data_IF_433207489665
#
_entry.id   IF_433207489665
#
_cell.length_a   1.000
_cell.length_b   1.000
_cell.length_c   1.000
_cell.angle_alpha   90.00
_cell.angle_beta   90.00
_cell.angle_gamma   90.00
#
_symmetry.space_group_name_H-M   'P 1'
#
loop_
_entity.id
_entity.type
_entity.pdbx_description
1 polymer ?
#
# COMPACT_ATOMS: atom_id res chain seq x y z
N UNK A 1 59.08 -52.19 32.59
CA UNK A 1 58.26 -53.09 33.28
C UNK A 1 56.82 -53.42 32.91
N UNK A 2 56.77 -54.61 32.58
CA UNK A 2 55.70 -55.09 32.49
C UNK A 2 54.99 -54.75 31.33
N UNK A 3 54.68 -54.91 30.37
CA UNK A 3 54.35 -56.30 29.62
C UNK A 3 52.62 -56.74 29.34
N UNK A 4 52.46 -57.01 28.40
CA UNK A 4 51.84 -57.63 27.48
C UNK A 4 50.21 -58.21 27.67
N UNK A 5 49.44 -58.32 27.02
CA UNK A 5 49.42 -59.57 25.82
C UNK A 5 48.48 -59.10 24.99
N UNK A 6 48.30 -59.87 23.51
CA UNK A 6 47.13 -59.72 22.47
C UNK A 6 46.84 -61.39 22.86
N UNK A 7 45.45 -61.18 22.39
CA UNK A 7 45.22 -62.94 21.60
C UNK A 7 44.84 -62.56 20.51
N UNK A 8 44.89 -63.74 20.03
CA UNK A 8 44.75 -64.84 18.93
C UNK A 8 43.01 -64.56 18.13
N UNK A 9 43.11 -64.17 16.82
CA UNK A 9 41.81 -64.42 16.04
C UNK A 9 41.63 -66.20 16.07
N UNK A 10 40.38 -66.42 15.99
CA UNK A 10 39.79 -67.96 15.65
C UNK A 10 39.48 -67.45 13.79
N UNK A 11 39.85 -68.88 13.15
CA UNK A 11 39.07 -69.05 12.08
C UNK A 11 38.10 -69.04 11.98
N UNK A 12 37.15 -68.45 11.06
CA UNK A 12 35.60 -69.72 10.63
C UNK A 12 35.52 -69.39 9.08
N UNK A 13 34.89 -70.73 8.83
CA UNK A 13 34.68 -71.03 7.09
C UNK A 13 34.05 -69.93 6.51
N UNK A 14 34.24 -70.35 5.24
CA UNK A 14 33.53 -70.02 3.97
C UNK A 14 32.07 -70.64 3.46
N UNK A 15 31.32 -70.06 4.26
CA UNK A 15 29.83 -70.10 3.59
C UNK A 15 29.42 -69.40 2.23
N UNK A 16 29.53 -69.98 0.96
CA UNK A 16 29.00 -69.62 -0.18
C UNK A 16 27.48 -69.84 0.00
N UNK A 17 26.97 -68.42 -0.35
CA UNK A 17 25.30 -68.56 -0.49
C UNK A 17 25.46 -67.52 -1.48
N UNK A 18 24.99 -68.40 -2.66
CA UNK A 18 24.69 -67.64 -3.88
C UNK A 18 23.36 -66.50 -3.82
N UNK A 19 23.78 -65.60 -3.91
CA UNK A 19 22.23 -64.47 -4.02
C UNK A 19 22.51 -63.92 -5.06
N UNK A 20 21.29 -64.07 -5.71
CA UNK A 20 20.42 -63.93 -7.16
C UNK A 20 20.12 -62.70 -6.60
N UNK A 21 20.74 -61.80 -7.71
CA UNK A 21 20.67 -60.03 -8.01
C UNK A 21 19.32 -59.96 -8.55
N UNK A 22 18.39 -59.29 -7.80
CA UNK A 22 17.12 -59.08 -8.35
C UNK A 22 17.50 -57.50 -8.55
N UNK A 23 17.50 -57.10 -9.76
CA UNK A 23 17.74 -56.13 -10.58
C UNK A 23 16.42 -55.44 -10.50
N UNK A 24 15.79 -54.52 -8.93
CA UNK A 24 15.11 -53.52 -9.08
C UNK A 24 15.27 -52.54 -9.75
N UNK A 25 14.67 -52.58 -11.22
CA UNK A 25 14.55 -51.01 -12.13
C UNK A 25 14.25 -49.66 -11.13
N UNK A 26 14.89 -49.65 -10.44
CA UNK A 26 14.51 -48.20 -9.63
C UNK A 26 13.80 -47.18 -10.87
N UNK A 27 12.78 -47.15 -10.98
CA UNK A 27 11.97 -46.00 -11.78
C UNK A 27 12.24 -44.50 -11.40
N UNK A 28 13.43 -44.34 -12.11
CA UNK A 28 13.38 -42.71 -12.11
C UNK A 28 12.55 -41.80 -11.80
N UNK A 29 12.17 -40.93 -10.92
CA UNK A 29 10.86 -40.41 -11.21
C UNK A 29 10.91 -39.45 -11.77
N UNK A 30 9.97 -39.60 -13.01
CA UNK A 30 9.71 -39.00 -14.28
C UNK A 30 9.17 -36.86 -13.23
N UNK A 31 10.07 -36.44 -13.81
CA UNK A 31 10.30 -34.96 -13.13
C UNK A 31 9.14 -34.29 -13.77
N UNK A 32 8.00 -33.50 -12.97
CA UNK A 32 7.32 -33.26 -13.14
C UNK A 32 7.09 -31.57 -13.73
N UNK A 33 6.43 -31.37 -14.88
CA UNK A 33 6.85 -29.92 -15.66
C UNK A 33 7.12 -28.54 -14.14
N UNK A 34 7.44 -27.63 -14.58
CA UNK A 34 7.36 -26.13 -13.56
C UNK A 34 6.20 -25.68 -13.76
N UNK A 35 5.97 -24.93 -12.72
CA UNK A 35 4.74 -24.32 -12.48
C UNK A 35 5.04 -23.17 -11.98
N UNK A 36 4.73 -21.89 -12.73
CA UNK A 36 5.25 -20.64 -12.16
C UNK A 36 3.67 -19.87 -12.08
N UNK A 37 3.85 -20.08 -10.64
CA UNK A 37 2.42 -18.77 -10.16
C UNK A 37 2.33 -17.82 -9.97
N UNK A 38 3.23 -16.92 -10.30
CA UNK A 38 3.65 -15.66 -10.26
C UNK A 38 2.43 -14.63 -10.95
N UNK A 39 1.76 -15.30 -12.49
CA UNK A 39 0.47 -14.80 -12.51
C UNK A 39 -0.42 -14.83 -12.15
N UNK A 40 -0.76 -15.84 -11.07
CA UNK A 40 -2.05 -15.77 -10.28
C UNK A 40 -3.47 -14.82 -9.70
N UNK A 41 -2.47 -13.79 -9.51
CA UNK A 41 -2.87 -12.70 -8.80
C UNK A 41 -2.90 -11.39 -9.93
N UNK A 42 -2.60 -11.75 -11.60
CA UNK A 42 -2.50 -11.20 -12.12
C UNK A 42 -3.91 -10.53 -12.55
N UNK A 43 -5.42 -11.02 -12.45
CA UNK A 43 -6.55 -10.74 -12.88
C UNK A 43 -7.40 -11.31 -11.85
N UNK A 44 -8.99 -11.05 -11.74
CA UNK A 44 -9.52 -11.59 -10.85
C UNK A 44 -9.99 -13.32 -11.45
N UNK A 45 -10.09 -13.05 -12.60
CA UNK A 45 -10.58 -14.53 -13.52
C UNK A 45 -9.39 -15.05 -14.32
N UNK A 46 -8.83 -16.21 -14.66
CA UNK A 46 -7.65 -16.12 -15.05
C UNK A 46 -8.35 -17.27 -16.14
N UNK A 47 -8.22 -16.83 -17.91
CA UNK A 47 -8.46 -17.61 -18.90
C UNK A 47 -7.69 -18.32 -20.06
N UNK A 48 -6.70 -17.81 -19.48
CA UNK A 48 -5.37 -18.23 -21.04
C UNK A 48 -4.24 -18.76 -20.23
N UNK A 49 -3.13 -19.34 -20.88
CA UNK A 49 -2.55 -20.02 -20.05
C UNK A 49 -1.31 -20.46 -21.30
N UNK A 50 0.35 -20.30 -20.94
CA UNK A 50 1.15 -20.80 -21.91
C UNK A 50 2.02 -21.99 -21.10
N UNK A 51 1.55 -23.37 -22.42
CA UNK A 51 2.50 -24.70 -21.69
C UNK A 51 3.47 -25.01 -22.69
N UNK A 52 4.35 -24.93 -22.62
CA UNK A 52 5.99 -25.89 -22.99
C UNK A 52 5.81 -27.34 -22.95
N UNK A 53 5.67 -27.57 -23.52
CA UNK A 53 6.30 -29.53 -23.86
C UNK A 53 7.65 -29.59 -24.12
N UNK A 54 8.37 -30.74 -23.31
CA UNK A 54 9.51 -31.05 -23.66
C UNK A 54 10.17 -31.15 -25.14
N UNK A 55 11.07 -30.84 -25.89
CA UNK A 55 11.34 -30.57 -27.11
C UNK A 55 11.65 -32.55 -27.26
N UNK A 56 10.82 -32.73 -28.86
CA UNK A 56 11.02 -34.25 -29.34
C UNK A 56 10.04 -35.31 -28.65
N UNK A 57 8.90 -34.52 -27.47
CA UNK A 57 7.56 -35.29 -26.78
C UNK A 57 6.36 -35.33 -28.15
N UNK A 58 5.93 -36.75 -27.61
CA UNK A 58 4.70 -36.79 -28.67
C UNK A 58 3.56 -34.99 -28.41
N UNK A 59 3.42 -34.76 -27.65
CA UNK A 59 2.87 -33.74 -27.61
C UNK A 59 3.39 -32.08 -28.62
N UNK A 60 4.48 -31.87 -27.98
CA UNK A 60 5.77 -31.14 -28.79
C UNK A 60 5.31 -31.13 -30.38
N UNK A 61 5.15 -32.55 -31.26
CA UNK A 61 5.68 -32.76 -32.23
C UNK A 61 4.64 -33.05 -32.61
N UNK A 62 3.01 -33.48 -32.28
CA UNK A 62 1.74 -33.76 -33.05
C UNK A 62 0.81 -32.88 -31.91
N UNK A 63 -0.08 -32.51 -33.19
CA UNK A 63 -1.39 -31.54 -32.59
C UNK A 63 -2.21 -32.44 -32.01
N UNK A 64 -2.57 -33.65 -32.28
CA UNK A 64 -3.57 -34.75 -31.98
C UNK A 64 -3.01 -35.16 -30.57
N UNK A 65 -1.71 -35.41 -30.33
CA UNK A 65 -1.08 -35.86 -28.67
C UNK A 65 -1.66 -34.86 -27.57
N UNK A 66 -1.53 -33.50 -28.23
CA UNK A 66 -1.26 -32.67 -27.33
C UNK A 66 -2.96 -32.34 -27.03
N UNK A 67 -3.73 -31.98 -27.50
CA UNK A 67 -5.31 -32.11 -28.01
C UNK A 67 -5.37 -33.23 -26.68
N UNK A 68 -4.88 -34.26 -26.75
CA UNK A 68 -5.26 -35.81 -26.09
C UNK A 68 -5.24 -35.56 -24.60
N UNK A 69 -3.85 -34.85 -24.22
CA UNK A 69 -3.30 -34.44 -23.19
C UNK A 69 -4.34 -33.46 -22.77
N UNK A 70 -4.47 -32.49 -23.08
CA UNK A 70 -4.90 -31.36 -22.61
C UNK A 70 -6.58 -31.83 -22.13
N UNK A 71 -7.39 -32.60 -23.54
CA UNK A 71 -8.41 -33.30 -23.10
C UNK A 71 -8.15 -33.90 -22.09
N UNK A 72 -7.43 -34.95 -21.86
CA UNK A 72 -7.28 -35.36 -19.99
C UNK A 72 -7.08 -34.71 -19.22
N UNK A 73 -6.43 -33.21 -19.12
CA UNK A 73 -6.05 -32.81 -17.61
C UNK A 73 -7.73 -31.82 -17.93
N UNK A 74 -8.52 -31.57 -18.46
CA UNK A 74 -9.88 -30.85 -18.86
C UNK A 74 -10.48 -31.66 -18.24
N UNK A 75 -11.07 -33.06 -17.97
CA UNK A 75 -12.10 -33.95 -17.95
C UNK A 75 -12.14 -34.44 -16.34
N UNK A 76 -10.42 -33.50 -15.78
CA UNK A 76 -10.06 -33.65 -14.09
C UNK A 76 -10.79 -32.91 -13.60
N UNK A 77 -10.93 -31.59 -14.03
CA UNK A 77 -11.26 -30.53 -13.06
C UNK A 77 -12.87 -30.55 -12.84
N UNK A 78 -13.06 -29.81 -11.73
CA UNK A 78 -14.53 -29.83 -11.16
C UNK A 78 -15.35 -29.33 -12.42
N UNK A 79 -16.45 -29.82 -12.62
CA UNK A 79 -17.26 -29.50 -13.39
C UNK A 79 -17.94 -27.78 -12.82
N UNK A 80 -18.51 -26.66 -13.41
CA UNK A 80 -19.14 -25.69 -12.46
C UNK A 80 -20.64 -25.80 -13.36
N UNK A 81 -21.95 -25.91 -12.79
CA UNK A 81 -23.36 -26.02 -13.51
C UNK A 81 -23.05 -27.33 -14.22
N UNK A 82 -22.94 -28.19 -14.10
CA UNK A 82 -23.01 -29.67 -14.82
C UNK A 82 -21.70 -29.31 -16.14
N UNK A 83 -21.31 -27.79 -16.11
CA UNK A 83 -20.44 -28.33 -17.79
C UNK A 83 -19.02 -28.19 -16.95
N UNK A 84 -18.54 -29.54 -17.77
CA UNK A 84 -16.96 -29.98 -18.19
C UNK A 84 -16.16 -28.67 -18.58
N UNK A 85 -14.92 -28.53 -17.72
CA UNK A 85 -13.75 -27.11 -18.30
C UNK A 85 -13.68 -27.81 -19.88
N UNK A 86 -13.36 -26.70 -20.30
CA UNK A 86 -12.72 -26.82 -22.10
C UNK A 86 -11.69 -26.16 -22.52
N UNK A 87 -10.69 -26.80 -22.87
CA UNK A 87 -9.57 -26.41 -23.19
C UNK A 87 -9.42 -26.09 -24.27
N UNK A 88 -9.37 -24.66 -25.33
CA UNK A 88 -8.58 -24.46 -26.36
C UNK A 88 -7.11 -24.19 -26.75
N UNK A 89 -6.64 -24.99 -27.45
CA UNK A 89 -5.50 -24.11 -27.87
C UNK A 89 -5.44 -22.84 -28.96
N UNK A 90 -5.07 -22.44 -29.12
CA UNK A 90 -5.31 -21.03 -29.50
C UNK A 90 -4.30 -20.67 -30.64
N UNK A 91 -2.87 -20.77 -30.49
CA UNK A 91 -1.66 -20.92 -31.12
C UNK A 91 -0.03 -21.13 -30.25
N UNK A 92 0.57 -21.30 -31.67
CA UNK A 92 1.91 -21.63 -30.60
C UNK A 92 2.63 -20.05 -30.69
N UNK A 93 3.65 -20.29 -29.63
CA UNK A 93 4.63 -18.79 -29.53
C UNK A 93 5.75 -19.20 -30.58
N UNK A 94 6.69 -18.16 -30.86
CA UNK A 94 7.78 -18.49 -31.57
C UNK A 94 8.85 -19.21 -30.77
N UNK A 95 8.92 -19.58 -29.61
CA UNK A 95 9.88 -20.42 -28.67
C UNK A 95 8.99 -21.65 -28.68
N UNK A 96 7.94 -22.12 -29.37
CA UNK A 96 7.59 -23.23 -29.39
C UNK A 96 6.39 -23.53 -28.10
N UNK A 97 6.03 -22.57 -27.36
CA UNK A 97 4.92 -23.00 -26.34
C UNK A 97 3.48 -22.66 -26.91
N UNK A 98 2.71 -23.51 -26.37
CA UNK A 98 1.29 -23.28 -26.67
C UNK A 98 0.61 -22.54 -25.73
N UNK A 99 -0.61 -21.70 -26.52
CA UNK A 99 -1.09 -20.73 -25.84
C UNK A 99 -2.36 -20.93 -26.04
N UNK A 100 -2.98 -21.40 -24.70
CA UNK A 100 -3.99 -22.27 -24.34
C UNK A 100 -5.44 -21.49 -23.77
N UNK A 101 -6.58 -21.52 -24.10
CA UNK A 101 -7.79 -20.61 -23.40
C UNK A 101 -8.95 -21.82 -23.37
N UNK A 102 -9.77 -21.21 -21.99
CA UNK A 102 -10.44 -22.17 -21.08
C UNK A 102 -11.62 -21.32 -21.44
N UNK A 103 -12.79 -22.28 -21.47
CA UNK A 103 -14.13 -22.31 -22.34
C UNK A 103 -14.70 -20.71 -21.03
N UNK A 104 -14.31 -20.71 -19.49
CA UNK A 104 -14.42 -19.97 -19.04
C UNK A 104 -13.68 -19.59 -17.97
N UNK A 105 -13.91 -18.49 -17.12
CA UNK A 105 -12.94 -17.85 -16.22
C UNK A 105 -12.90 -18.66 -15.07
N UNK A 106 -11.63 -19.12 -14.66
CA UNK A 106 -11.45 -19.54 -13.49
C UNK A 106 -10.64 -18.55 -12.68
N UNK A 107 -11.26 -18.85 -11.23
CA UNK A 107 -10.85 -18.21 -10.13
C UNK A 107 -9.34 -18.62 -9.69
N UNK A 108 -8.40 -18.13 -8.56
CA UNK A 108 -7.17 -18.20 -8.25
C UNK A 108 -6.93 -19.77 -7.79
N UNK A 109 -7.78 -20.32 -7.17
CA UNK A 109 -7.53 -21.66 -6.71
C UNK A 109 -7.93 -22.84 -8.10
N UNK A 110 -8.92 -22.77 -8.95
CA UNK A 110 -9.02 -23.06 -10.14
C UNK A 110 -7.83 -23.17 -10.87
N UNK A 111 -7.33 -22.01 -11.45
CA UNK A 111 -6.42 -21.83 -12.07
C UNK A 111 -5.31 -22.83 -11.44
N UNK A 112 -4.74 -22.50 -10.17
CA UNK A 112 -3.24 -23.34 -9.65
C UNK A 112 -3.57 -24.55 -9.87
N UNK A 113 -4.86 -25.18 -9.91
CA UNK A 113 -5.14 -26.85 -10.07
C UNK A 113 -4.68 -27.47 -11.29
N UNK A 114 -5.28 -26.29 -12.37
CA UNK A 114 -5.37 -26.78 -13.52
C UNK A 114 -3.70 -26.81 -14.45
N UNK A 115 -2.77 -25.95 -13.56
CA UNK A 115 -1.51 -25.80 -14.09
C UNK A 115 -0.97 -27.16 -13.27
N UNK A 116 -1.23 -27.18 -12.14
CA UNK A 116 -0.50 -28.29 -11.47
C UNK A 116 -0.66 -29.61 -12.28
N UNK A 117 -2.34 -30.00 -12.97
CA UNK A 117 -2.54 -31.12 -13.35
C UNK A 117 -2.13 -31.09 -14.69
N UNK A 118 -1.44 -29.77 -15.49
CA UNK A 118 -0.49 -29.89 -16.61
C UNK A 118 0.58 -30.07 -16.33
N UNK A 119 0.93 -30.05 -15.40
CA UNK A 119 2.44 -29.75 -15.16
C UNK A 119 2.76 -31.67 -14.56
N UNK A 120 1.95 -31.90 -13.84
CA UNK A 120 2.20 -33.80 -13.66
C UNK A 120 2.53 -34.29 -15.14
N UNK A 121 1.69 -33.86 -15.92
CA UNK A 121 2.09 -35.02 -17.26
C UNK A 121 3.77 -34.53 -18.10
N UNK A 122 4.28 -35.67 -17.85
CA UNK A 122 5.89 -36.12 -17.53
C UNK A 122 6.69 -35.08 -19.08
N UNK A 123 5.72 -35.00 -20.26
CA UNK A 123 5.99 -34.38 -21.57
C UNK A 123 5.97 -33.04 -21.44
N UNK A 124 5.42 -31.85 -20.12
CA UNK A 124 5.44 -30.68 -20.01
C UNK A 124 6.72 -30.28 -18.99
N UNK A 125 7.04 -29.06 -20.03
CA UNK A 125 8.04 -28.72 -19.24
C UNK A 125 7.97 -27.65 -18.00
N UNK A 126 7.22 -26.43 -19.38
CA UNK A 126 6.67 -25.86 -17.73
C UNK A 126 5.09 -25.58 -18.09
N UNK A 127 4.41 -24.77 -17.64
CA UNK A 127 2.92 -23.78 -17.64
C UNK A 127 2.88 -22.68 -16.59
N UNK A 128 2.50 -21.82 -17.18
CA UNK A 128 2.54 -20.30 -16.70
C UNK A 128 1.09 -19.87 -17.17
N UNK A 129 0.36 -18.56 -16.45
CA UNK A 129 -0.49 -17.94 -16.95
C UNK A 129 0.26 -17.14 -18.27
N UNK A 130 -0.41 -16.89 -19.07
CA UNK A 130 -0.31 -15.95 -20.01
C UNK A 130 -1.23 -14.36 -19.94
N UNK A 131 -0.25 -13.52 -19.32
CA UNK A 131 -0.73 -12.70 -18.13
C UNK A 131 -0.89 -11.28 -19.70
N UNK A 132 -1.34 -10.20 -19.15
CA UNK A 132 -1.62 -8.75 -20.18
C UNK A 132 -0.82 -8.63 -19.35
N UNK A 133 0.11 -7.82 -19.95
CA UNK A 133 1.61 -6.85 -19.80
C UNK A 133 0.66 -5.32 -20.47
N UNK A 134 0.80 -4.05 -19.54
CA UNK A 134 0.18 -2.57 -20.12
C UNK A 134 1.94 -1.91 -19.36
N UNK A 135 1.55 -1.04 -20.37
CA UNK A 135 2.51 0.05 -20.08
C UNK A 135 2.92 0.40 -19.09
N UNK A 136 4.00 0.01 -18.25
CA UNK A 136 4.54 0.81 -17.23
C UNK A 136 4.03 2.12 -17.23
N UNK A 137 3.23 3.07 -16.11
CA UNK A 137 3.25 4.42 -16.23
C UNK A 137 4.75 4.51 -15.55
N UNK A 138 5.85 5.27 -16.06
CA UNK A 138 6.53 6.24 -15.30
C UNK A 138 6.80 7.33 -15.17
N UNK A 139 6.13 8.36 -14.54
CA UNK A 139 6.26 9.86 -14.74
C UNK A 139 7.59 10.76 -14.41
N UNK A 140 7.14 11.75 -15.41
CA UNK A 140 8.59 12.56 -15.93
C UNK A 140 8.92 13.45 -14.60
N UNK A 141 8.53 13.75 -13.56
CA UNK A 141 8.97 14.68 -12.94
C UNK A 141 10.00 14.42 -12.20
N UNK A 142 10.85 15.71 -12.43
CA UNK A 142 12.18 15.91 -11.99
C UNK A 142 12.83 15.10 -11.24
N UNK A 143 12.00 15.46 -9.64
CA UNK A 143 12.71 15.02 -8.51
C UNK A 143 12.25 13.30 -8.40
N UNK A 144 11.08 13.26 -8.59
CA UNK A 144 10.36 11.11 -8.50
C UNK A 144 11.42 10.88 -7.80
N UNK A 145 12.85 10.52 -8.72
CA UNK A 145 13.73 9.51 -8.42
C UNK A 145 14.38 9.69 -6.45
N UNK A 146 14.38 11.05 -6.12
CA UNK A 146 14.36 11.50 -4.79
C UNK A 146 13.54 11.24 -3.76
N UNK A 147 12.02 10.90 -4.13
CA UNK A 147 10.69 9.84 -3.66
C UNK A 147 11.17 8.46 -3.30
N UNK A 148 11.46 8.14 -2.39
CA UNK A 148 12.16 6.80 -2.07
C UNK A 148 10.87 5.79 -1.80
N UNK A 149 9.94 6.67 -1.02
CA UNK A 149 8.86 5.96 -0.78
C UNK A 149 7.95 5.63 -1.83
N UNK A 150 8.04 6.66 -2.94
CA UNK A 150 6.83 6.12 -4.47
C UNK A 150 8.40 5.18 -5.61
N UNK A 151 9.18 4.63 -4.60
CA UNK A 151 10.00 3.70 -5.59
C UNK A 151 9.33 2.15 -5.77
N UNK A 152 11.03 1.49 -6.29
CA UNK A 152 10.42 -0.16 -6.63
C UNK A 152 11.08 -0.70 -5.46
N UNK A 153 11.66 -0.30 -4.51
CA UNK A 153 12.06 -1.45 -3.33
C UNK A 153 11.72 -1.11 -2.58
N UNK A 154 12.06 -2.47 -1.27
CA UNK A 154 10.83 -3.61 -0.46
C UNK A 154 10.34 -3.10 0.26
N UNK A 155 11.17 -1.51 0.69
CA UNK A 155 10.49 -0.71 1.99
C UNK A 155 9.82 0.65 1.55
N UNK A 156 9.62 0.80 0.04
CA UNK A 156 8.42 1.78 -0.86
C UNK A 156 7.14 1.84 -0.43
N UNK A 157 6.07 2.17 -0.91
CA UNK A 157 4.36 1.43 -1.01
C UNK A 157 4.48 0.68 -1.97
N UNK A 158 5.15 0.75 -3.32
CA UNK A 158 4.73 -0.74 -4.47
C UNK A 158 3.97 0.46 -4.86
N UNK A 159 3.71 1.90 -5.28
CA UNK A 159 2.38 2.42 -6.09
C UNK A 159 2.80 2.35 -7.69
N UNK A 160 4.25 2.29 -7.95
CA UNK A 160 4.11 2.42 -9.60
C UNK A 160 3.30 1.36 -10.11
N UNK A 161 3.22 -0.23 -10.14
CA UNK A 161 1.96 -0.76 -10.50
C UNK A 161 1.25 -0.58 -10.44
N UNK A 162 0.51 -0.19 -9.25
CA UNK A 162 -0.98 0.66 -8.99
C UNK A 162 -1.09 1.68 -10.16
N UNK A 163 -0.51 2.50 -10.44
CA UNK A 163 -0.80 3.52 -11.77
C UNK A 163 -1.06 3.37 -12.84
N UNK A 164 -0.79 1.99 -13.14
CA UNK A 164 -1.43 1.68 -14.42
C UNK A 164 -2.86 1.46 -14.44
N UNK A 165 -3.39 1.21 -13.59
CA UNK A 165 -4.84 1.03 -13.17
C UNK A 165 -5.89 2.30 -12.17
N UNK A 166 -5.06 2.65 -11.24
CA UNK A 166 -6.04 3.44 -10.11
C UNK A 166 -4.82 5.11 -10.34
N UNK A 167 -5.22 6.41 -10.23
CA UNK A 167 -4.50 7.24 -9.92
C UNK A 167 -5.24 8.48 -8.63
N UNK A 168 -6.36 7.71 -8.36
CA UNK A 168 -7.35 8.48 -7.56
C UNK A 168 -8.14 9.05 -7.53
N UNK A 169 -8.41 9.55 -9.60
CA UNK A 169 -9.56 10.12 -10.41
C UNK A 169 -10.99 9.85 -9.26
N UNK A 170 -11.53 11.00 -9.36
CA UNK A 170 -13.05 11.03 -8.99
C UNK A 170 -13.11 11.23 -7.29
N UNK A 171 -11.84 11.10 -6.54
CA UNK A 171 -11.85 10.97 -5.12
C UNK A 171 -11.10 12.20 -4.47
N UNK A 172 -11.57 12.21 -3.58
CA UNK A 172 -11.41 13.64 -2.41
C UNK A 172 -10.57 13.10 -1.13
N UNK A 173 -9.81 13.71 -1.09
CA UNK A 173 -9.03 13.49 0.22
C UNK A 173 -9.11 14.65 1.36
N UNK A 174 -9.43 15.14 1.89
CA UNK A 174 -9.22 16.06 3.35
C UNK A 174 -7.94 16.11 3.90
N UNK A 175 -7.19 17.45 4.10
CA UNK A 175 -6.01 17.53 4.38
C UNK A 175 -6.18 18.64 6.01
N UNK A 176 -6.52 18.02 7.21
CA UNK A 176 -6.73 19.07 8.27
C UNK A 176 -5.34 19.13 8.87
N UNK A 177 -4.76 20.46 8.46
CA UNK A 177 -3.12 20.95 8.90
C UNK A 177 -3.17 21.46 8.86
N UNK A 178 -2.28 22.99 8.72
CA UNK A 178 -1.92 23.85 8.74
C UNK A 178 -2.38 24.61 7.61
N UNK A 179 -3.57 24.56 6.78
CA UNK A 179 -4.02 24.79 6.04
C UNK A 179 -3.12 24.20 4.37
N UNK A 180 -2.96 25.42 3.45
CA UNK A 180 -2.17 25.19 1.95
C UNK A 180 -1.75 26.66 1.46
N UNK A 181 -0.53 26.66 0.74
CA UNK A 181 0.58 27.66 0.53
C UNK A 181 -0.29 27.54 -1.49
N UNK A 182 -0.43 28.39 -2.09
CA UNK A 182 -0.51 28.12 -3.31
C UNK A 182 1.37 27.44 -4.06
N UNK A 183 1.17 26.47 -4.69
CA UNK A 183 2.65 25.66 -5.48
C UNK A 183 2.16 25.09 -6.68
N UNK A 184 2.77 25.29 -8.14
CA UNK A 184 2.78 24.91 -9.35
C UNK A 184 2.42 23.51 -9.23
N UNK A 185 3.26 23.36 -8.32
CA UNK A 185 3.19 21.55 -8.81
C UNK A 185 2.13 20.66 -7.45
N UNK A 186 0.68 21.58 -7.34
CA UNK A 186 -0.57 21.03 -6.29
C UNK A 186 -1.41 21.80 -7.25
N UNK A 187 -1.33 23.33 -7.06
CA UNK A 187 -2.84 23.99 -7.38
C UNK A 187 -4.00 23.26 -8.26
N UNK A 188 -3.14 22.66 -9.33
CA UNK A 188 -4.31 22.11 -10.32
C UNK A 188 -5.13 20.73 -9.65
N UNK A 189 -4.89 20.10 -8.46
CA UNK A 189 -5.68 19.31 -7.53
C UNK A 189 -6.12 19.84 -6.64
N UNK A 190 -5.62 21.42 -5.68
CA UNK A 190 -6.88 21.79 -4.81
C UNK A 190 -8.32 21.87 -5.20
N UNK A 191 -8.97 22.05 -4.12
CA UNK A 191 -10.44 22.22 -4.47
C UNK A 191 -10.30 23.37 -3.03
N UNK A 192 -11.50 24.64 -3.27
CA UNK A 192 -11.76 24.98 -1.78
C UNK A 192 -12.15 24.55 -0.89
N UNK A 193 -11.64 25.23 0.49
CA UNK A 193 -11.26 24.29 1.47
C UNK A 193 -12.12 25.54 2.60
N UNK A 194 -11.60 25.30 4.06
CA UNK A 194 -12.32 26.13 5.05
C UNK A 194 -11.08 26.35 6.27
N UNK A 195 -10.87 27.20 6.70
CA UNK A 195 -10.07 27.81 8.26
C UNK A 195 -11.16 27.59 9.25
N UNK A 196 -10.82 26.50 9.60
CA UNK A 196 -11.70 26.28 11.31
C UNK A 196 -11.03 26.68 12.70
N UNK A 197 -9.57 28.00 12.06
CA UNK A 197 -9.08 28.21 13.24
C UNK A 197 -10.05 29.22 14.06
N UNK A 198 -10.29 28.92 15.15
CA UNK A 198 -11.49 30.14 16.04
C UNK A 198 -10.58 31.11 16.21
N UNK A 199 -9.42 31.34 17.03
CA UNK A 199 -8.75 32.24 17.46
C UNK A 199 -7.91 33.01 16.39
N UNK A 200 -8.06 34.12 16.38
CA UNK A 200 -7.31 35.41 15.43
C UNK A 200 -6.06 35.38 15.40
N UNK A 201 -5.61 34.71 16.98
CA UNK A 201 -4.13 35.30 17.20
C UNK A 201 -3.21 33.84 16.51
N UNK A 202 -3.63 32.71 16.67
CA UNK A 202 -3.39 31.90 16.05
C UNK A 202 -3.31 31.61 14.65
N UNK A 203 -4.67 31.73 14.28
CA UNK A 203 -4.98 32.18 12.54
C UNK A 203 -3.87 32.95 11.91
N UNK A 204 -3.60 34.32 12.45
CA UNK A 204 -2.46 35.37 11.74
C UNK A 204 -3.38 35.64 10.24
N UNK A 205 -4.37 35.73 10.05
CA UNK A 205 -5.44 36.21 9.15
C UNK A 205 -6.14 37.47 9.51
N UNK A 206 -6.34 38.23 10.60
CA UNK A 206 -6.99 39.01 11.44
C UNK A 206 -8.47 38.50 11.51
N UNK A 207 -9.18 37.16 11.45
CA UNK A 207 -10.10 37.16 11.46
C UNK A 207 -10.15 35.11 12.51
N UNK A 208 -11.42 35.04 12.84
CA UNK A 208 -11.30 33.44 13.09
C UNK A 208 -11.67 32.93 12.11
N UNK A 209 -13.10 31.87 11.87
CA UNK A 209 -13.34 30.88 11.36
C UNK A 209 -13.51 31.11 9.59
N UNK A 210 -13.17 31.38 8.64
CA UNK A 210 -13.23 31.69 6.98
C UNK A 210 -13.10 30.82 6.14
N UNK A 211 -13.52 30.91 4.81
CA UNK A 211 -13.93 29.88 3.60
C UNK A 211 -11.81 30.06 3.03
N UNK A 212 -11.08 30.44 3.92
CA UNK A 212 -9.78 30.90 3.18
C UNK A 212 -8.79 29.86 3.91
N UNK A 213 -8.18 28.67 3.17
CA UNK A 213 -8.24 27.43 4.12
C UNK A 213 -6.08 28.05 3.70
N UNK A 214 -5.97 28.98 3.84
CA UNK A 214 -4.58 29.76 2.96
C UNK A 214 -3.58 29.60 4.22
N UNK A 215 -2.54 28.65 4.17
CA UNK A 215 -1.88 28.98 5.11
C UNK A 215 -0.53 30.35 5.87
N UNK A 216 -1.44 30.86 6.86
CA UNK A 216 -0.53 31.95 6.95
C UNK A 216 1.03 32.08 7.52
N UNK A 217 1.42 30.88 8.01
CA UNK A 217 2.40 30.65 8.79
C UNK A 217 2.31 30.25 10.46
N UNK A 218 2.68 28.92 10.65
CA UNK A 218 2.68 28.71 12.02
C UNK A 218 3.78 28.75 13.29
N UNK A 219 4.86 30.06 12.73
CA UNK A 219 6.21 30.32 13.33
C UNK A 219 5.66 30.85 14.70
N UNK A 220 6.55 31.15 15.75
CA UNK A 220 6.54 31.27 17.06
C UNK A 220 7.50 31.73 17.12
N UNK A 221 8.04 32.87 18.44
CA UNK A 221 8.54 33.47 19.04
C UNK A 221 8.90 32.50 20.42
N UNK A 222 10.49 32.85 21.03
CA UNK A 222 10.17 32.05 22.11
C UNK A 222 9.73 32.26 23.24
N UNK A 223 8.67 31.34 24.06
CA UNK A 223 8.12 31.71 24.87
C UNK A 223 6.35 32.03 24.91
N UNK A 224 6.15 31.80 22.92
CA UNK A 224 5.42 32.36 22.74
C UNK A 224 3.93 31.04 23.09
N UNK A 225 4.38 29.74 22.78
CA UNK A 225 3.56 28.41 23.09
C UNK A 225 3.68 28.18 24.29
N UNK A 226 3.90 28.80 25.36
CA UNK A 226 4.18 28.24 27.01
C UNK A 226 5.60 28.32 27.61
N UNK A 227 5.74 28.84 28.70
CA UNK A 227 7.49 29.04 29.39
C UNK A 227 8.08 28.01 28.94
N UNK A 228 9.36 28.43 28.83
CA UNK A 228 10.37 27.57 27.94
C UNK A 228 10.15 26.57 26.07
N UNK A 229 9.26 27.34 25.57
CA UNK A 229 8.90 26.77 24.32
C UNK A 229 10.06 27.97 23.47
N UNK A 230 10.81 26.88 23.03
CA UNK A 230 11.01 27.82 21.53
C UNK A 230 11.14 28.57 20.85
N UNK A 231 11.43 29.82 19.54
CA UNK A 231 10.69 29.94 18.51
C UNK A 231 11.31 28.56 17.37
N UNK A 232 10.24 28.77 16.51
CA UNK A 232 10.50 27.99 14.82
C UNK A 232 9.71 29.28 14.29
N UNK A 233 10.53 28.46 12.93
CA UNK A 233 9.72 28.96 11.75
C UNK A 233 8.73 27.96 11.44
N UNK A 234 7.91 28.86 10.06
CA UNK A 234 6.71 28.25 9.63
C UNK A 234 7.00 26.82 9.06
N UNK A 235 6.31 25.89 9.58
CA UNK A 235 6.59 24.74 8.99
C UNK A 235 5.96 24.39 7.01
N UNK A 236 5.07 25.29 7.11
CA UNK A 236 4.32 24.72 5.89
C UNK A 236 3.78 23.13 5.72
N UNK A 237 3.40 22.87 6.37
CA UNK A 237 2.95 21.35 7.04
C UNK A 237 2.01 20.96 6.15
N UNK A 238 1.04 21.13 5.94
CA UNK A 238 0.04 21.22 5.26
C UNK A 238 0.06 21.10 3.75
N UNK A 239 0.52 21.95 3.52
CA UNK A 239 1.30 22.02 1.92
C UNK A 239 2.19 21.04 1.66
N UNK A 240 3.39 19.99 2.53
CA UNK A 240 4.21 18.76 2.34
C UNK A 240 3.20 17.69 2.44
N UNK A 241 2.05 17.78 2.92
CA UNK A 241 1.27 16.65 3.24
C UNK A 241 0.28 16.08 2.25
N UNK A 242 -0.17 17.48 1.88
CA UNK A 242 -1.38 17.76 0.64
C UNK A 242 -0.09 16.79 -0.69
N UNK A 243 1.39 17.64 -0.90
CA UNK A 243 1.82 17.08 -1.95
C UNK A 243 1.95 15.26 -1.83
N UNK A 244 2.69 14.93 -0.65
CA UNK A 244 2.39 13.51 -0.76
C UNK A 244 1.37 12.57 -1.04
N UNK A 245 0.27 13.56 -0.51
CA UNK A 245 -0.75 12.50 -1.59
C UNK A 245 -1.56 13.21 -2.83
N UNK A 246 -1.07 14.10 -3.45
CA UNK A 246 -1.57 14.64 -4.99
C UNK A 246 -0.35 15.62 -5.55
N UNK A 247 0.26 15.59 -5.56
CA UNK A 247 1.24 16.63 -6.38
C UNK A 247 0.96 16.32 -7.50
N UNK A 248 0.79 17.33 -8.64
CA UNK A 248 -0.04 17.42 -10.00
C UNK A 248 2.13 16.25 -10.85
N UNK A 249 1.33 15.23 -11.17
CA UNK A 249 2.29 14.24 -11.70
C UNK A 249 2.43 14.43 -13.16
N UNK A 250 3.68 13.84 -13.58
CA UNK A 250 4.02 13.60 -15.14
C UNK A 250 3.72 14.81 -15.88
N UNK A 251 4.18 16.08 -14.61
CA UNK A 251 4.34 17.21 -15.52
C UNK A 251 5.54 18.02 -15.70
N UNK A 252 6.85 17.25 -15.93
CA UNK A 252 8.01 17.28 -16.02
C UNK A 252 8.60 18.12 -15.14
N UNK A 253 8.02 18.55 -13.69
CA UNK A 253 8.22 19.59 -12.74
C UNK A 253 7.95 18.88 -11.17
N UNK A 254 9.25 18.73 -10.25
CA UNK A 254 8.79 18.56 -9.11
C UNK A 254 8.96 17.10 -8.68
N UNK A 255 8.37 17.08 -8.03
CA UNK A 255 7.50 15.23 -7.33
C UNK A 255 6.33 14.86 -7.50
N UNK A 256 6.09 13.55 -7.54
CA UNK A 256 5.15 12.65 -8.13
C UNK A 256 4.12 12.68 -6.43
N UNK A 257 2.46 12.94 -6.62
CA UNK A 257 1.75 12.46 -5.60
C UNK A 257 1.25 10.76 -5.90
N UNK A 258 0.81 10.01 -4.07
CA UNK A 258 0.41 9.05 -4.38
C UNK A 258 -0.30 8.70 -5.03
N UNK A 259 -1.58 9.88 -4.90
CA UNK A 259 -2.68 9.41 -5.90
C UNK A 259 -3.08 10.99 -6.91
N UNK A 260 -1.65 11.30 -7.33
CA UNK A 260 -2.20 12.17 -8.43
C UNK A 260 -3.50 12.80 -9.20
N UNK A 261 -3.96 12.42 -8.91
CA UNK A 261 -5.56 12.56 -9.87
C UNK A 261 -6.39 12.82 -8.64
N UNK A 262 -6.10 12.63 -7.69
CA UNK A 262 -7.23 12.56 -6.07
C UNK A 262 -6.86 14.49 -6.27
N UNK A 263 -8.21 14.70 -5.28
CA UNK A 263 -8.74 16.13 -4.88
C UNK A 263 -7.98 16.67 -3.80
N UNK A 264 -7.70 17.64 -3.73
CA UNK A 264 -7.36 17.98 -1.92
C UNK A 264 -8.55 19.04 -1.61
N UNK A 265 -9.02 18.89 -0.35
CA UNK A 265 -9.65 20.04 0.00
C UNK A 265 -8.96 20.14 1.35
N UNK A 266 -8.22 21.42 1.42
CA UNK A 266 -7.59 21.91 2.56
C UNK A 266 -8.31 22.26 3.58
N UNK A 267 -8.16 21.77 5.02
CA UNK A 267 -8.65 22.36 5.89
C UNK A 267 -7.68 22.93 7.37
N UNK A 268 -7.68 24.63 7.65
CA UNK A 268 -6.60 24.59 7.96
C UNK A 268 -7.66 24.70 9.37
N UNK A 269 -6.70 24.01 10.38
CA UNK A 269 -6.73 23.81 12.06
C UNK A 269 -5.98 23.51 13.04
N UNK A 270 -4.54 24.22 12.20
CA UNK A 270 -3.29 24.09 12.90
C UNK A 270 -2.70 25.46 12.39
N UNK A 271 -2.33 26.32 13.19
CA UNK A 271 -2.44 27.58 12.97
C UNK A 271 -0.83 28.05 14.81
N UNK A 272 -0.58 28.75 14.90
CA UNK A 272 0.78 29.20 15.57
C UNK A 272 0.39 28.75 17.02
N UNK A 273 1.32 27.98 17.70
CA UNK A 273 1.29 27.26 18.50
C UNK A 273 0.02 25.53 18.29
N UNK A 274 -0.19 25.25 17.42
CA UNK A 274 -1.12 24.09 17.14
C UNK A 274 -2.48 24.57 16.61
N UNK A 275 -3.68 23.52 17.10
CA UNK A 275 -4.81 23.76 17.21
C UNK A 275 -5.65 22.97 18.21
N UNK A 276 -6.63 23.80 18.58
CA UNK A 276 -7.73 23.24 19.83
C UNK A 276 -8.43 22.29 19.32
N UNK A 277 -8.67 21.19 19.47
CA UNK A 277 -9.56 19.97 19.93
C UNK A 277 -11.25 20.06 19.12
N UNK A 278 -11.38 21.14 19.89
CA UNK A 278 -12.69 21.78 19.34
C UNK A 278 -12.99 22.14 17.75
N UNK A 279 -11.94 22.89 16.93
CA UNK A 279 -11.71 23.50 15.78
C UNK A 279 -11.39 21.82 14.43
N UNK A 280 -10.41 21.15 15.38
CA UNK A 280 -9.86 19.85 15.11
C UNK A 280 -11.68 19.20 14.87
N UNK A 281 -12.33 18.74 15.71
CA UNK A 281 -13.54 17.76 16.09
C UNK A 281 -14.05 18.45 14.93
N UNK A 282 -14.81 19.78 14.52
CA UNK A 282 -15.45 20.56 14.07
C UNK A 282 -15.32 20.19 12.42
N UNK A 283 -13.97 20.08 11.76
CA UNK A 283 -12.96 19.80 10.57
C UNK A 283 -13.60 18.82 10.55
N UNK A 284 -13.20 18.08 11.26
CA UNK A 284 -13.53 16.37 10.89
C UNK A 284 -14.96 16.37 10.93
N UNK A 285 -15.89 16.81 11.16
CA UNK A 285 -17.61 17.04 10.52
C UNK A 285 -17.62 17.13 9.77
N UNK A 286 -16.85 18.15 9.54
CA UNK A 286 -17.49 19.02 8.13
C UNK A 286 -16.60 18.29 6.86
N UNK A 287 -15.45 18.20 7.10
CA UNK A 287 -14.58 17.21 6.00
C UNK A 287 -15.34 16.27 5.39
N UNK A 288 -16.42 15.41 6.15
CA UNK A 288 -17.12 14.08 5.87
C UNK A 288 -18.08 14.61 5.27
N UNK A 289 -18.83 15.96 5.20
CA UNK A 289 -20.11 16.33 4.59
C UNK A 289 -21.17 16.16 6.02
N UNK A 290 -20.65 16.29 7.56
CA UNK A 290 -21.46 16.92 8.23
C UNK A 290 -21.43 18.54 8.32
N UNK A 291 -22.85 18.78 9.06
CA UNK A 291 -23.48 20.13 9.33
C UNK A 291 -22.02 20.94 10.33
N UNK A 292 -21.79 21.76 10.62
CA UNK A 292 -21.11 22.42 11.17
C UNK A 292 -21.63 23.98 11.33
N UNK A 293 -22.32 24.23 12.79
CA UNK A 293 -23.33 25.39 13.06
C UNK A 293 -22.24 27.24 12.84
N UNK A 294 -22.55 27.77 11.67
CA UNK A 294 -21.95 28.74 11.06
C UNK A 294 -21.01 28.57 10.64
N UNK A 295 -20.59 27.32 9.76
CA UNK A 295 -19.83 27.34 9.06
C UNK A 295 -20.96 26.72 7.29
N UNK A 296 -20.62 27.15 6.22
CA UNK A 296 -21.05 26.47 5.22
C UNK A 296 -21.13 25.37 4.94
N UNK A 297 -22.07 24.70 4.12
CA UNK A 297 -21.74 22.96 4.16
C UNK A 297 -20.82 22.95 3.04
N UNK A 298 -19.56 21.86 3.52
CA UNK A 298 -19.03 21.59 2.33
C UNK A 298 -18.96 20.82 1.21
N UNK A 299 -18.75 21.53 -0.47
CA UNK A 299 -19.30 21.12 -1.56
C UNK A 299 -18.60 19.81 -2.08
N UNK A 300 -17.53 19.32 -1.01
CA UNK A 300 -16.70 18.33 -1.58
C UNK A 300 -16.69 17.64 -0.68
N UNK A 301 -17.56 16.80 0.33
CA UNK A 301 -17.03 15.98 1.09
C UNK A 301 -16.04 15.11 1.00
N UNK A 302 -15.24 14.72 1.46
CA UNK A 302 -13.84 13.78 1.40
C UNK A 302 -14.96 12.13 1.55
N UNK A 303 -14.10 11.16 0.55
CA UNK A 303 -14.24 10.02 1.00
C UNK A 303 -12.60 9.21 1.93
N UNK A 304 -11.68 10.62 1.70
CA UNK A 304 -10.81 10.13 3.08
C UNK A 304 -10.14 11.54 3.71
N UNK A 305 -9.94 11.21 5.25
CA UNK A 305 -9.60 12.46 6.05
C UNK A 305 -8.00 12.20 6.05
N UNK A 306 -7.12 12.87 6.21
CA UNK A 306 -5.91 12.48 6.38
C UNK A 306 -5.81 14.14 7.92
N UNK A 307 -5.08 13.34 8.66
CA UNK A 307 -4.90 14.15 9.63
C UNK A 307 -3.10 13.52 10.34
N UNK A 308 -2.03 14.50 9.97
CA UNK A 308 -1.11 14.39 10.39
C UNK A 308 -0.86 15.38 11.63
N UNK A 309 -1.67 14.75 12.68
CA UNK A 309 -1.42 15.77 13.81
C UNK A 309 -1.57 15.00 14.95
N UNK A 310 -1.90 14.98 16.28
CA UNK A 310 -1.66 14.56 17.44
C UNK A 310 -1.07 15.54 18.55
N UNK A 311 -1.44 14.48 19.88
CA UNK A 311 -1.15 15.07 20.90
C UNK A 311 -1.10 14.29 22.20
N UNK A 312 -0.62 13.96 23.23
CA UNK A 312 -0.47 13.01 24.38
C UNK A 312 -1.43 13.31 25.11
N UNK A 313 -1.95 12.00 25.37
CA UNK A 313 -3.61 11.76 25.71
C UNK A 313 -4.09 10.34 25.15
N UNK A 314 -4.89 9.56 25.88
CA UNK A 314 -5.76 8.50 25.20
C UNK A 314 -6.73 9.39 24.55
N UNK A 315 -7.81 8.60 23.52
CA UNK A 315 -8.96 9.39 23.03
C UNK A 315 -9.85 10.04 23.45
N UNK A 316 -10.30 11.20 23.33
CA UNK A 316 -11.06 11.90 23.99
C UNK A 316 -12.55 11.27 23.54
N UNK A 317 -13.52 11.93 24.29
CA UNK A 317 -15.08 11.37 23.30
C UNK A 317 -15.47 12.21 22.21
N UNK A 318 -14.89 14.11 22.04
CA UNK A 318 -15.09 14.43 21.53
C UNK A 318 -14.30 13.89 20.25
N UNK A 319 -12.91 13.84 20.36
CA UNK A 319 -12.33 13.25 18.70
C UNK A 319 -13.24 11.78 18.55
N UNK A 320 -13.53 10.83 19.78
CA UNK A 320 -13.98 9.67 19.23
C UNK A 320 -15.34 9.52 18.13
N UNK A 321 -16.21 10.79 18.83
CA UNK A 321 -17.84 10.81 18.19
C UNK A 321 -17.88 11.48 16.92
N UNK A 322 -16.66 12.25 16.88
CA UNK A 322 -16.79 13.47 15.39
C UNK A 322 -15.74 12.08 14.68
N UNK A 323 -14.44 11.09 14.69
CA UNK A 323 -14.25 10.24 14.03
C UNK A 323 -15.96 9.41 13.38
N UNK A 324 -16.49 8.78 14.13
CA UNK A 324 -17.59 7.78 14.40
C UNK A 324 -18.68 8.45 13.37
N UNK A 325 -18.65 9.84 13.41
CA UNK A 325 -19.34 10.75 12.38
C UNK A 325 -19.19 10.35 11.36
N UNK A 326 -17.67 10.69 10.83
CA UNK A 326 -17.25 10.70 9.51
C UNK A 326 -16.96 9.24 8.89
N UNK A 327 -16.82 8.32 9.78
CA UNK A 327 -17.40 6.59 9.47
C UNK A 327 -18.18 6.69 8.88
N UNK A 328 -19.13 6.75 9.65
CA UNK A 328 -21.03 6.22 9.45
C UNK A 328 -21.25 7.56 8.27
N UNK A 329 -20.29 8.26 8.03
CA UNK A 329 -20.64 9.05 6.36
C UNK A 329 -20.12 8.12 5.39
N UNK A 330 -19.27 7.34 5.33
CA UNK A 330 -18.44 6.35 4.53
C UNK A 330 -16.98 6.47 4.30
N UNK A 331 -16.55 7.87 5.40
CA UNK A 331 -15.04 8.81 5.19
C UNK A 331 -14.20 7.74 6.12
N UNK A 332 -12.87 7.59 5.20
CA UNK A 332 -12.03 6.63 6.00
C UNK A 332 -11.06 7.64 6.96
N UNK A 333 -10.88 7.71 7.83
CA UNK A 333 -9.78 8.08 8.99
C UNK A 333 -8.28 7.82 9.01
N UNK A 334 -7.38 8.37 8.27
CA UNK A 334 -6.29 8.14 8.61
C UNK A 334 -5.21 8.86 9.50
N UNK A 335 -4.43 8.35 10.43
CA UNK A 335 -3.90 9.36 11.25
C UNK A 335 -2.30 8.89 11.93
N UNK A 336 -1.99 9.99 12.27
CA UNK A 336 -0.27 9.95 11.96
C UNK A 336 -0.55 9.28 13.62
N UNK A 337 1.05 8.44 13.58
CA UNK A 337 0.52 7.87 15.41
C UNK A 337 1.42 8.84 16.53
N UNK A 338 2.35 9.78 15.53
CA UNK A 338 2.49 10.66 16.69
C UNK A 338 4.71 10.36 16.90
N UNK A 339 5.44 11.23 16.68
CA UNK A 339 6.84 11.25 17.15
C UNK A 339 7.82 11.21 17.87
N UNK A 340 6.73 10.38 19.56
CA UNK A 340 7.50 10.70 20.63
C UNK A 340 8.32 9.34 21.29
N UNK A 341 8.71 8.27 19.64
CA UNK A 341 9.25 7.14 20.30
C UNK A 341 8.52 6.41 21.60
N UNK A 342 7.15 6.10 21.88
CA UNK A 342 6.17 5.57 22.69
C UNK A 342 5.07 5.39 22.36
N UNK A 343 4.37 4.33 23.46
CA UNK A 343 3.27 3.57 22.91
C UNK A 343 1.98 4.62 21.95
N UNK A 344 1.69 4.20 21.14
CA UNK A 344 0.52 5.01 20.47
C UNK A 344 -0.89 5.06 21.39
N UNK A 345 -1.09 4.04 22.20
CA UNK A 345 -2.61 4.11 22.94
C UNK A 345 -2.60 5.62 23.99
N UNK A 346 -1.15 6.30 23.89
CA UNK A 346 -1.65 7.49 25.17
C UNK A 346 -1.39 8.52 24.16
N UNK A 347 -1.53 8.48 22.82
CA UNK A 347 -1.39 9.71 21.83
C UNK A 347 -2.87 10.07 21.04
N UNK A 348 -3.69 10.92 21.64
CA UNK A 348 -5.05 11.22 20.61
C UNK A 348 -4.52 12.41 19.17
N UNK A 349 -5.19 11.84 17.89
CA UNK A 349 -6.55 10.60 18.27
C UNK A 349 -5.87 9.43 17.31
N UNK A 350 -4.86 9.54 17.36
CA UNK A 350 -3.75 7.79 16.78
C UNK A 350 -4.61 6.56 17.56
N UNK A 351 -5.19 6.57 18.57
CA UNK A 351 -5.66 5.56 19.98
C UNK A 351 -6.71 5.58 19.64
N UNK A 352 -8.05 6.75 18.85
CA UNK A 352 -9.18 6.44 18.73
C UNK A 352 -9.48 5.28 18.21
N UNK A 353 -10.81 4.47 18.13
CA UNK A 353 -11.15 3.38 17.81
C UNK A 353 -11.64 4.08 16.10
N UNK A 354 -11.74 2.83 15.25
CA UNK A 354 -12.27 3.60 13.57
C UNK A 354 -11.20 4.64 12.89
N UNK A 355 -9.90 4.43 13.40
CA UNK A 355 -9.24 5.41 12.56
C UNK A 355 -7.92 4.18 11.92
N UNK A 356 -7.15 4.48 10.76
CA UNK A 356 -5.83 4.00 10.24
C UNK A 356 -4.87 4.44 10.96
N UNK A 357 -4.17 3.90 12.09
CA UNK A 357 -3.31 4.67 12.73
C UNK A 357 -1.88 4.30 11.98
N UNK A 358 -1.28 5.18 11.52
CA UNK A 358 0.14 5.22 10.62
C UNK A 358 1.32 5.40 11.71
N UNK A 359 2.20 4.27 11.60
CA UNK A 359 3.55 4.50 12.06
C UNK A 359 4.67 4.88 10.70
N UNK A 360 5.66 5.37 11.16
CA UNK A 360 6.71 5.53 10.16
C UNK A 360 7.94 4.65 10.26
N UNK A 361 8.36 4.75 9.01
CA UNK A 361 9.60 3.79 8.32
C UNK A 361 10.06 4.75 7.60
N UNK A 362 11.92 4.23 7.86
CA UNK A 362 13.17 4.58 6.81
C UNK A 362 13.18 4.06 5.70
N UNK A 363 13.96 4.35 4.49
CA UNK A 363 13.93 3.76 3.67
C UNK A 363 14.86 2.23 3.56
N UNK A 364 15.44 2.14 4.64
CA UNK A 364 15.71 0.49 4.98
C UNK A 364 14.37 -0.46 5.64
N UNK A 365 13.68 0.03 5.81
CA UNK A 365 11.85 -0.74 5.95
C UNK A 365 12.31 -0.82 7.51
N UNK A 366 13.11 0.03 8.34
CA UNK A 366 13.27 -0.16 9.80
C UNK A 366 12.12 0.67 10.56
N UNK A 367 11.59 0.55 11.36
CA UNK A 367 10.40 1.35 12.18
C UNK A 367 11.44 3.05 12.41
N UNK A 368 11.10 3.96 12.14
CA UNK A 368 11.90 5.62 12.52
C UNK A 368 12.08 5.61 13.64
N UNK A 369 13.33 5.95 14.34
CA UNK A 369 13.45 6.11 15.43
C UNK A 369 12.51 6.97 16.75
N UNK A 370 11.92 7.73 15.98
CA UNK A 370 10.96 8.68 16.67
C UNK A 370 9.44 8.07 16.34
N UNK A 371 9.20 7.07 15.59
CA UNK A 371 7.62 6.76 15.92
C UNK A 371 7.22 6.21 16.70
N UNK A 372 5.96 6.52 16.66
CA UNK A 372 5.22 6.53 18.22
C UNK A 372 4.82 4.56 17.25
N UNK A 373 4.68 3.68 18.69
CA UNK A 373 4.62 1.97 18.25
C UNK A 373 3.37 1.79 18.86
N UNK A 374 3.12 0.19 19.03
CA UNK A 374 2.31 -0.79 19.71
C UNK A 374 1.21 -0.88 18.99
N UNK A 375 0.05 -2.03 19.99
CA UNK A 375 -0.80 -3.03 19.25
C UNK A 375 -1.81 -2.14 18.57
N UNK A 376 -1.76 -0.90 19.00
CA UNK A 376 -3.22 -0.12 17.74
C UNK A 376 -2.37 0.68 16.60
N UNK A 377 -1.43 0.87 16.23
CA UNK A 377 -0.75 0.65 15.33
C UNK A 377 -1.11 -0.49 13.85
N UNK A 378 -2.21 0.33 13.58
CA UNK A 378 -2.66 -0.61 11.91
C UNK A 378 -1.95 -1.11 10.90
N UNK A 379 -0.93 0.28 10.49
CA UNK A 379 -0.09 -0.47 9.21
C UNK A 379 0.98 0.59 9.18
N UNK A 380 2.30 0.39 8.52
CA UNK A 380 3.05 1.32 8.18
C UNK A 380 3.92 2.07 6.87
N UNK A 381 4.19 3.60 7.27
CA UNK A 381 4.39 3.52 5.83
C UNK A 381 5.87 4.59 6.20
N UNK A 382 5.80 5.23 4.67
CA UNK A 382 7.66 5.93 4.39
C UNK A 382 7.14 7.36 4.88
N UNK A 383 8.09 7.57 5.91
CA UNK A 383 8.04 8.67 6.38
C UNK A 383 9.41 9.19 7.32
N UNK A 384 10.37 8.43 6.86
CA UNK A 384 11.81 9.36 7.15
C UNK A 384 12.51 9.87 5.82
N UNK A 385 12.68 11.04 5.73
CA UNK A 385 13.78 11.87 4.81
C UNK A 385 12.56 11.63 3.42
N UNK A 386 11.34 12.25 3.75
CA UNK A 386 9.90 12.18 2.61
C UNK A 386 10.35 13.02 2.09
N UNK A 387 10.06 13.97 0.53
CA UNK A 387 10.96 14.88 -0.46
C UNK A 387 9.07 15.15 -0.61
N UNK A 388 8.85 16.51 -0.52
CA UNK A 388 7.64 16.43 -0.96
C UNK A 388 7.41 18.40 -1.15
N UNK A 389 5.70 19.05 -1.83
CA UNK A 389 5.76 20.58 -1.88
C UNK A 389 5.95 21.51 -0.58
N UNK A 390 6.65 22.32 -0.84
CA UNK A 390 6.88 23.22 0.13
C UNK A 390 6.66 24.54 0.11
N UNK A 391 6.59 25.45 1.09
CA UNK A 391 7.13 27.09 0.68
C UNK A 391 8.23 27.58 2.01
N UNK A 392 9.47 28.28 1.04
CA UNK A 392 10.20 28.78 1.28
C UNK A 392 10.32 29.83 2.62
N UNK A 393 9.22 30.47 3.08
CA UNK A 393 9.38 31.59 3.34
C UNK A 393 9.30 31.23 5.08
N UNK A 394 9.79 31.67 6.32
CA UNK A 394 10.58 31.24 7.30
C UNK A 394 9.39 32.28 8.34
N UNK A 395 8.66 32.78 8.15
CA UNK A 395 7.52 33.41 8.36
C UNK A 395 5.82 33.35 8.07
N UNK A 396 5.72 34.28 6.92
CA UNK A 396 5.12 34.57 6.27
C UNK A 396 5.19 33.91 4.44
N UNK A 397 4.15 33.47 3.81
CA UNK A 397 4.91 32.57 2.79
C UNK A 397 5.55 32.88 1.70
N UNK A 398 6.55 33.06 1.20
CA UNK A 398 7.54 33.25 0.47
C UNK A 398 7.18 32.30 -1.33
N UNK A 399 8.65 31.64 -1.91
CA UNK A 399 7.82 31.53 -2.62
C UNK A 399 7.31 30.05 -2.92
N UNK A 400 7.49 29.25 -3.85
CA UNK A 400 7.20 27.48 -3.93
C UNK A 400 8.69 27.03 -3.95
N UNK A 401 8.63 25.61 -3.00
CA UNK A 401 9.76 24.81 -3.23
C UNK A 401 9.32 23.04 -2.39
N UNK A 402 10.55 22.78 -2.10
CA UNK A 402 10.77 21.21 -2.08
C UNK A 402 11.50 20.84 -0.60
N UNK A 403 11.26 20.33 -0.02
CA UNK A 403 11.99 19.52 0.99
C UNK A 403 11.62 18.49 1.81
N UNK A 404 12.75 17.72 2.06
CA UNK A 404 12.36 16.48 2.76
C UNK A 404 12.04 16.56 4.43
N UNK A 405 11.33 15.97 4.57
CA UNK A 405 10.74 16.20 6.14
C UNK A 405 10.33 14.90 6.74
N UNK A 406 10.60 14.65 8.18
CA UNK A 406 10.61 13.19 8.80
C UNK A 406 9.71 13.57 9.98
N UNK A 407 8.55 12.47 10.26
CA UNK A 407 7.74 12.20 10.89
C UNK A 407 6.41 11.29 10.47
N UNK A 408 6.17 10.92 11.27
CA UNK A 408 4.64 9.75 11.18
C UNK A 408 3.43 10.86 10.02
N UNK A 409 3.64 12.14 10.30
CA UNK A 409 2.73 12.57 9.15
C UNK A 409 3.36 12.94 8.22
N UNK A 410 4.62 12.40 7.58
CA UNK A 410 4.74 11.84 6.41
C UNK A 410 4.31 10.49 6.07
N UNK A 411 4.43 9.94 6.79
CA UNK A 411 3.93 8.32 6.84
C UNK A 411 2.27 8.58 6.60
N UNK A 412 1.53 9.44 6.96
CA UNK A 412 0.07 9.45 7.04
C UNK A 412 -0.77 9.40 5.67
N UNK A 413 -0.04 10.48 4.94
CA UNK A 413 0.03 10.54 3.96
C UNK A 413 -0.18 9.41 2.56
N UNK A 414 0.74 8.82 2.74
CA UNK A 414 1.23 7.93 1.94
C UNK A 414 0.02 6.79 1.86
N UNK A 415 -0.07 6.70 3.10
CA UNK A 415 -1.91 5.87 3.25
C UNK A 415 -2.66 6.31 2.65
N UNK A 416 -3.36 7.60 3.14
CA UNK A 416 -4.27 8.43 2.35
C UNK A 416 -4.50 8.55 1.13
N UNK A 417 -3.00 8.18 0.65
CA UNK A 417 -2.74 8.60 -1.10
C UNK A 417 -3.41 6.73 -1.61
N UNK A 418 -2.63 5.79 -1.10
CA UNK A 418 -3.18 4.35 -1.39
C UNK A 418 -5.11 3.91 -0.58
N UNK A 419 -5.27 4.87 0.16
CA UNK A 419 -6.88 4.88 0.34
C UNK A 419 -7.32 5.56 -1.09
N UNK A 420 -7.27 6.45 -0.74
CA UNK A 420 -7.50 7.34 -2.31
C UNK A 420 -7.38 6.37 -3.99
N UNK A 421 -6.39 5.89 -3.89
CA UNK A 421 -6.19 4.57 -4.83
C UNK A 421 -7.45 3.62 -4.94
N UNK A 422 -7.57 2.94 -4.09
CA UNK A 422 -8.60 1.97 -3.92
C UNK A 422 -10.06 2.95 -4.28
N UNK A 423 -9.83 4.02 -3.48
CA UNK A 423 -11.57 4.09 -3.87
C UNK A 423 -11.91 4.69 -5.14
N UNK A 424 -11.01 4.85 -5.98
CA UNK A 424 -10.97 5.26 -7.35
C UNK A 424 -11.23 4.43 -8.44
N UNK A 425 -10.83 3.05 -8.09
CA UNK A 425 -10.87 1.93 -9.20
C UNK A 425 -12.34 0.57 -8.18
N UNK A 426 -12.28 0.75 -6.77
CA UNK A 426 -13.86 0.14 -6.07
C UNK A 426 -14.95 0.44 -7.16
N UNK A 427 -15.71 -0.80 -7.74
CA UNK A 427 -17.08 -1.09 -8.33
C UNK A 427 -17.76 -0.14 -7.47
N UNK A 428 -18.17 0.02 -5.97
CA UNK A 428 -18.65 0.73 -4.81
C UNK A 428 -17.74 1.45 -4.07
N UNK A 429 -18.45 1.93 -3.19
CA UNK A 429 -17.37 2.87 -2.62
C UNK A 429 -17.38 1.55 -1.23
N UNK A 430 -16.06 1.76 -1.11
CA UNK A 430 -15.90 0.77 0.08
C UNK A 430 -16.17 1.43 1.35
N UNK A 431 -16.56 0.49 2.44
CA UNK A 431 -16.81 1.49 3.65
C UNK A 431 -15.16 1.62 4.03
N UNK A 432 -15.39 2.44 5.42
CA UNK A 432 -13.62 2.60 6.31
C UNK A 432 -13.15 0.95 6.57
N UNK A 433 -13.74 0.25 7.32
CA UNK A 433 -13.64 -1.02 7.76
C UNK A 433 -13.31 -1.60 7.16
N UNK A 434 -14.11 -1.90 5.65
CA UNK A 434 -13.18 -2.81 4.17
C UNK A 434 -12.04 -2.18 3.71
N UNK A 435 -12.12 -1.00 3.85
CA UNK A 435 -10.53 -0.21 3.29
C UNK A 435 -9.62 -0.61 4.36
N UNK A 436 -10.00 -0.44 5.46
CA UNK A 436 -8.76 -0.69 7.00
C UNK A 436 -8.34 -2.34 6.22
N UNK A 437 -9.28 -3.55 6.33
CA UNK A 437 -8.95 -4.87 6.41
C UNK A 437 -8.75 -4.98 5.01
N UNK A 438 -8.48 -4.41 4.00
CA UNK A 438 -7.88 -4.95 2.33
C UNK A 438 -6.64 -4.08 2.83
N UNK A 439 -6.03 -2.63 3.34
CA UNK A 439 -4.96 -2.26 3.30
C UNK A 439 -4.02 -3.10 4.66
N UNK A 440 -4.21 -3.83 5.81
CA UNK A 440 -4.00 -4.58 6.21
C UNK A 440 -3.63 -6.28 5.72
N UNK A 441 -4.72 -7.26 5.02
CA UNK A 441 -4.45 -7.94 4.32
C UNK A 441 -3.47 -7.90 3.04
N UNK A 442 -3.35 -6.70 2.63
CA UNK A 442 -1.94 -6.44 1.47
C UNK A 442 -1.19 -5.99 2.29
N UNK A 443 -0.86 -5.83 3.15
CA UNK A 443 0.38 -5.20 3.76
C UNK A 443 1.47 -6.32 3.54
N UNK A 444 2.97 -5.29 3.34
CA UNK A 444 4.45 -6.07 2.76
C UNK A 444 4.68 -6.12 3.89
N UNK A 445 5.50 -7.59 4.68
CA UNK A 445 6.35 -7.65 5.72
C UNK A 445 7.63 -6.16 5.56
N UNK A 446 8.04 -5.71 7.30
CA UNK A 446 8.87 -4.60 7.19
C UNK A 446 10.35 -5.21 6.36
N UNK A 447 11.25 -4.77 5.97
CA UNK A 447 12.57 -5.38 5.68
C UNK A 447 13.49 -5.41 6.68
N UNK A 448 13.24 -4.09 7.28
CA UNK A 448 13.91 -3.86 8.66
C UNK A 448 13.76 -3.96 10.25
N UNK A 449 14.10 -3.70 11.37
CA UNK A 449 13.52 -4.03 12.45
C UNK A 449 12.35 -3.18 13.15
N UNK A 450 11.44 -4.14 13.51
CA UNK A 450 10.38 -3.72 14.37
C UNK A 450 10.11 -4.47 15.36
N UNK A 451 10.39 -4.30 16.69
CA UNK A 451 10.30 -5.25 17.77
C UNK A 451 9.10 -4.96 19.18
N UNK A 452 8.54 -3.42 18.23
CA UNK A 452 7.63 -2.95 19.52
C UNK A 452 6.09 -2.77 19.13
N UNK A 453 5.86 -3.52 17.56
CA UNK A 453 4.21 -3.22 17.18
C UNK A 453 4.23 -1.76 15.84
N UNK A 454 3.98 -2.12 14.85
CA UNK A 454 4.48 -1.41 13.29
C UNK A 454 3.10 -2.27 12.38
N UNK A 455 1.63 -2.16 13.38
CA UNK A 455 0.57 -2.96 12.20
C UNK A 455 1.38 -4.08 11.73
N UNK A 456 0.16 -3.82 10.93
CA UNK A 456 0.51 -5.23 9.73
C UNK A 456 1.17 -5.52 8.76
N UNK A 457 1.84 -4.61 8.62
CA UNK A 457 2.97 -4.35 7.94
C UNK A 457 3.41 -2.92 7.01
N UNK A 458 4.06 -2.72 5.29
CA UNK A 458 4.46 -1.39 4.73
C UNK A 458 3.07 -1.83 4.04
N UNK A 459 2.42 -0.33 3.66
CA UNK A 459 1.15 -0.32 2.84
C UNK A 459 1.32 -0.91 1.51
N UNK A 460 0.74 -1.66 0.87
CA UNK A 460 0.92 -2.21 -0.72
C UNK A 460 0.22 -1.46 -1.65
N UNK A 461 0.39 -0.45 -2.15
CA UNK A 461 -0.54 0.55 -3.13
C UNK A 461 -0.98 -0.70 -4.36
N UNK A 462 0.09 -1.25 -4.87
CA UNK A 462 -0.60 -2.64 -6.00
C UNK A 462 -1.29 -3.58 -5.42
N UNK A 463 -0.66 -4.06 -4.44
CA UNK A 463 -1.42 -5.58 -3.94
C UNK A 463 -2.71 -4.47 -3.25
N UNK A 464 -3.06 -3.42 -2.59
CA UNK A 464 -4.32 -3.00 -2.42
C UNK A 464 -5.47 -2.50 -3.70
N UNK A 465 -4.66 -2.18 -4.62
CA UNK A 465 -5.61 -1.65 -6.10
C UNK A 465 -6.10 -3.14 -6.52
N UNK A 466 -5.25 -4.12 -6.65
CA UNK A 466 -5.58 -5.22 -7.71
C UNK A 466 -6.30 -6.68 -6.92
N UNK A 467 -6.32 -6.35 -5.45
CA UNK A 467 -7.83 -6.89 -4.67
C UNK A 467 -8.73 -6.12 -4.29
N UNK A 468 -8.70 -5.07 -4.81
CA UNK A 468 -10.46 -4.20 -4.94
C UNK A 468 -11.51 -4.99 -5.29
N UNK A 469 -12.47 -4.71 -4.96
CA UNK A 469 -13.80 -5.37 -5.47
C UNK A 469 -14.46 -4.56 -6.73
#
# INVERSE_FOLDING_TARGET
MSNVSQPRAPRCALVVLGVSALTSLLAVPAFAGQVNLSGLDSQPTLERFIVKYKDGSSAAVSPTSMRASLNSVASTMPARAGRALGLNHVRRTALGSEVLKTDRGLDRAEAETLMRRIAADPSVDYVEVDQIMYPVLTPNDTRLSEQWGLGTSSSSINVRPAWDTATGTGVVVAVIDTGITSHPDLNANVLPGYDFISDATRARDNNGRDSNPADQGDWTTAGQCGSGSSASNSSWHGTHVAGTIAAVTNNSTGVAGTAFNARIVPIRALGACGGSTSDIVDAIVWASGGAVSGVPANANPAEVINMSLGGSGSCSSSYQNAINSAVSRGTTVVVAAGNSNANVANFTPASCANVISVASITSAGARSSFSNFGSTIDISGPGSAILSTLNSGTTTPGSASYASYNGTSMAAPHVAGVVALVQSVASRPLTPAAVETLLKNTARPLPGACSAGCGAGIVNAAGAVSQTP
#
